data_IF_872326344178
#
_entry.id   IF_872326344178
#
_cell.length_a   1.000
_cell.length_b   1.000
_cell.length_c   1.000
_cell.angle_alpha   90.00
_cell.angle_beta   90.00
_cell.angle_gamma   90.00
#
_symmetry.space_group_name_H-M   'P 1'
#
loop_
_entity.id
_entity.type
_entity.pdbx_description
1 polymer ?
#
# COMPACT_ATOMS: atom_id res chain seq x y z
N UNK A 1 2.30 -15.04 -0.29
CA UNK A 1 1.70 -13.56 0.18
C UNK A 1 2.14 -12.38 -0.65
N UNK A 2 3.44 -12.64 -0.58
CA UNK A 2 4.57 -11.33 -1.12
C UNK A 2 4.05 -11.23 -2.74
N UNK A 3 3.78 -12.59 -3.13
CA UNK A 3 3.07 -11.82 -4.71
C UNK A 3 1.80 -11.32 -4.59
N UNK A 4 0.61 -11.49 -3.91
CA UNK A 4 -0.51 -10.58 -3.89
C UNK A 4 -0.17 -9.25 -3.52
N UNK A 5 0.58 -9.42 -2.34
CA UNK A 5 0.84 -7.92 -1.79
C UNK A 5 1.63 -7.28 -3.17
N UNK A 6 2.53 -7.66 -3.86
CA UNK A 6 3.11 -7.30 -4.62
C UNK A 6 2.01 -6.46 -5.89
N UNK A 7 1.01 -7.77 -6.18
CA UNK A 7 -0.10 -7.31 -7.09
C UNK A 7 -0.71 -6.41 -6.64
N UNK A 8 -1.22 -6.17 -5.38
CA UNK A 8 -1.88 -4.48 -4.66
C UNK A 8 -1.44 -3.32 -5.05
N UNK A 9 0.31 -3.52 -4.82
CA UNK A 9 0.75 -2.20 -4.52
C UNK A 9 0.94 -1.63 -6.40
N UNK A 10 1.22 -2.81 -6.70
CA UNK A 10 1.40 -2.51 -8.20
C UNK A 10 -0.14 -1.73 -9.03
N UNK A 11 -1.16 -1.99 -8.71
CA UNK A 11 -2.04 -1.74 -8.97
C UNK A 11 -2.46 -0.72 -8.59
N UNK A 12 -2.52 -0.33 -7.35
CA UNK A 12 -2.43 1.03 -6.56
C UNK A 12 -1.47 2.08 -7.12
N UNK A 13 0.10 1.70 -7.31
CA UNK A 13 0.52 2.67 -8.40
C UNK A 13 0.37 2.79 -9.84
N UNK A 14 -0.15 1.81 -10.26
CA UNK A 14 -0.72 2.25 -12.02
C UNK A 14 -2.10 3.19 -12.02
N UNK A 15 -2.88 2.98 -10.83
CA UNK A 15 -4.32 3.46 -11.24
C UNK A 15 -4.53 4.42 -10.04
N UNK A 16 -3.11 5.43 -9.78
CA UNK A 16 -2.90 6.38 -8.68
C UNK A 16 -3.93 6.23 -7.23
N UNK A 17 -5.05 5.66 -7.51
CA UNK A 17 -6.09 5.07 -6.61
C UNK A 17 -6.72 3.71 -6.27
N UNK A 18 -7.10 3.30 -5.11
CA UNK A 18 -7.57 1.88 -5.48
C UNK A 18 -8.50 1.86 -4.82
N UNK A 19 -9.77 1.87 -5.27
CA UNK A 19 -10.71 1.41 -4.32
C UNK A 19 -10.83 0.29 -3.25
N UNK A 20 -11.45 0.19 -2.24
CA UNK A 20 -11.00 -0.50 -1.39
C UNK A 20 -11.78 -2.04 -1.18
N UNK A 21 -13.07 -1.62 -1.85
CA UNK A 21 -13.59 -2.91 -2.56
C UNK A 21 -12.94 -3.71 -3.27
N UNK A 22 -12.70 -2.90 -4.49
CA UNK A 22 -11.12 -3.77 -5.41
C UNK A 22 -10.41 -4.19 -4.74
N UNK A 23 -9.72 -4.02 -4.22
CA UNK A 23 -8.38 -3.83 -3.44
C UNK A 23 -8.64 -5.33 -2.40
N UNK A 24 -9.80 -5.58 -2.12
CA UNK A 24 -10.36 -6.79 -1.30
C UNK A 24 -10.40 -7.57 -2.43
N UNK A 25 -11.01 -7.88 -3.54
CA UNK A 25 -11.40 -8.62 -4.21
C UNK A 25 -10.21 -9.10 -4.96
N UNK A 26 -8.86 -7.92 -5.53
CA UNK A 26 -8.13 -8.15 -6.12
C UNK A 26 -7.23 -9.52 -5.29
N UNK A 27 -7.51 -9.20 -3.79
CA UNK A 27 -6.50 -10.62 -3.44
C UNK A 27 -6.66 -11.72 -3.60
N UNK A 28 -8.20 -11.96 -3.86
CA UNK A 28 -8.41 -13.43 -4.15
C UNK A 28 -8.90 -14.05 -2.86
N UNK A 29 -8.46 -13.42 -1.48
CA UNK A 29 -8.47 -14.17 -0.17
C UNK A 29 -10.32 -14.12 0.27
N UNK A 30 -10.09 -14.39 1.28
CA UNK A 30 -11.66 -14.57 1.84
C UNK A 30 -11.07 -13.10 2.64
N UNK A 31 -12.09 -11.90 3.01
CA UNK A 31 -12.32 -10.72 3.46
C UNK A 31 -11.50 -10.56 4.61
N UNK A 32 -11.70 -11.29 5.54
CA UNK A 32 -10.59 -11.25 6.77
C UNK A 32 -8.98 -10.77 6.48
N UNK A 33 -9.15 -11.93 5.93
CA UNK A 33 -7.63 -12.47 5.22
C UNK A 33 -7.13 -10.98 4.27
N UNK A 34 -7.86 -10.46 3.32
CA UNK A 34 -7.84 -9.62 2.48
C UNK A 34 -7.60 -7.87 3.74
N UNK A 35 -8.93 -7.49 4.39
CA UNK A 35 -8.57 -6.65 5.33
C UNK A 35 -7.51 -6.39 6.09
N UNK A 36 -6.86 -7.59 6.87
CA UNK A 36 -5.39 -8.05 7.53
C UNK A 36 -4.24 -7.66 6.41
N UNK A 37 -4.52 -7.73 5.16
CA UNK A 37 -3.21 -7.69 4.38
C UNK A 37 -2.80 -6.10 3.83
N UNK A 38 -4.34 -5.58 3.56
CA UNK A 38 -4.23 -4.12 3.45
C UNK A 38 -3.95 -3.41 4.68
N UNK A 39 -4.84 -3.88 6.01
CA UNK A 39 -3.97 -3.01 6.89
C UNK A 39 -2.55 -3.06 7.43
N UNK A 40 -1.61 -4.61 7.12
CA UNK A 40 0.05 -4.56 7.16
C UNK A 40 0.44 -3.49 6.55
N UNK A 41 -0.01 -3.50 5.00
CA UNK A 41 0.71 -2.95 3.62
C UNK A 41 0.49 -1.12 4.16
N UNK A 42 -0.38 -0.57 4.89
CA UNK A 42 -0.91 0.26 5.29
C UNK A 42 0.35 0.80 7.09
N UNK A 43 0.17 -0.25 7.76
CA UNK A 43 1.19 -0.22 8.60
C UNK A 43 2.76 -0.43 8.15
N UNK A 44 2.91 -0.99 7.12
CA UNK A 44 4.37 -0.79 6.72
C UNK A 44 4.57 0.61 5.92
N UNK A 45 3.89 0.96 5.78
CA UNK A 45 3.70 2.63 4.82
C UNK A 45 3.92 2.60 3.47
N UNK A 46 3.50 1.45 2.79
CA UNK A 46 3.51 0.66 1.57
C UNK A 46 1.88 1.51 1.00
N UNK A 47 0.93 1.52 2.04
CA UNK A 47 -0.25 2.19 1.53
C UNK A 47 -1.01 3.35 2.50
N UNK A 48 -1.40 3.73 1.70
CA UNK A 48 -2.49 5.16 2.40
C UNK A 48 -3.43 5.31 2.19
N UNK A 49 -4.52 5.93 3.54
CA UNK A 49 -5.92 6.65 3.04
C UNK A 49 -5.90 7.68 4.18
N UNK A 50 -6.63 8.41 3.36
CA UNK A 50 -7.39 9.96 4.28
C UNK A 50 -8.57 10.05 5.32
N UNK A 51 -9.25 8.76 4.92
CA UNK A 51 -10.50 8.44 6.19
C UNK A 51 -10.63 6.80 5.54
N UNK A 52 -11.43 6.04 6.52
CA UNK A 52 -11.94 4.95 6.76
C UNK A 52 -12.60 4.72 5.31
N UNK A 53 -13.21 5.83 4.51
CA UNK A 53 -13.81 5.44 3.61
C UNK A 53 -12.92 5.97 1.99
N UNK A 54 -11.52 6.78 2.56
CA UNK A 54 -11.27 7.18 1.14
C UNK A 54 -10.34 5.65 -0.17
N UNK A 55 -10.57 5.59 -0.93
CA UNK A 55 -9.50 4.74 -1.90
C UNK A 55 -7.63 4.60 -0.81
N UNK A 56 -7.30 3.78 -1.24
CA UNK A 56 -6.26 2.88 -1.26
C UNK A 56 -4.85 4.06 -2.41
N UNK A 57 -4.13 4.75 -1.61
CA UNK A 57 -3.15 5.17 -2.78
C UNK A 57 -1.72 4.28 -2.44
N UNK A 58 -1.11 4.32 -3.29
CA UNK A 58 0.32 3.71 -2.99
C UNK A 58 1.26 4.71 -2.68
N UNK A 59 2.14 4.60 -1.58
CA UNK A 59 3.27 5.55 -0.65
C UNK A 59 4.41 5.03 -0.67
N UNK A 60 5.21 5.67 -0.56
CA UNK A 60 6.81 5.36 -0.29
C UNK A 60 7.02 5.47 1.19
N UNK A 61 7.38 4.03 1.78
CA UNK A 61 7.32 4.10 3.32
C UNK A 61 8.84 4.98 3.87
N UNK A 62 8.57 5.96 4.67
CA UNK A 62 9.51 6.40 5.38
C UNK A 62 10.58 5.86 5.86
N UNK A 63 11.06 4.89 6.18
CA UNK A 63 11.95 4.33 6.89
C UNK A 63 12.95 3.51 5.62
N UNK A 64 12.46 3.57 4.11
CA UNK A 64 13.23 3.31 3.26
C UNK A 64 13.38 5.20 2.14
N UNK A 65 12.86 5.86 3.02
CA UNK A 65 13.53 7.11 1.94
C UNK A 65 15.26 7.48 1.71
N UNK A 66 15.50 7.05 3.22
CA UNK A 66 16.86 7.60 3.03
C UNK A 66 17.68 6.21 1.59
N UNK A 67 16.99 5.25 1.64
CA UNK A 67 17.81 4.47 0.13
C UNK A 67 17.33 4.92 -0.87
N UNK A 68 15.79 5.41 -1.41
CA UNK A 68 15.35 5.22 -2.35
C UNK A 68 15.70 6.67 -2.86
N UNK A 69 15.77 7.87 -1.86
CA UNK A 69 16.44 9.33 -2.14
C UNK A 69 17.73 9.53 -1.40
N UNK A 70 19.16 9.21 -1.19
CA UNK A 70 19.80 9.51 -0.88
C UNK A 70 20.18 10.71 -0.86
N UNK A 71 19.74 11.30 -1.57
CA UNK A 71 20.31 12.97 -1.67
C UNK A 71 18.93 14.00 -1.49
N UNK A 72 18.12 13.40 -1.01
CA UNK A 72 16.81 14.31 -0.98
C UNK A 72 16.29 14.10 0.65
N UNK A 73 16.50 12.62 0.84
CA UNK A 73 16.05 12.69 2.63
C UNK A 73 17.38 13.71 3.59
N UNK A 74 16.80 13.83 4.59
CA UNK A 74 17.66 14.65 5.58
C UNK A 74 18.95 14.01 6.09
N UNK A 75 19.86 14.52 5.87
CA UNK A 75 20.93 13.81 6.31
C UNK A 75 20.98 14.42 8.11
N UNK A 76 20.73 13.31 8.42
CA UNK A 76 20.60 13.27 10.11
C UNK A 76 21.81 13.41 10.53
#
# INVERSE_FOLDING_TARGET
MKDIAAFILYNAFVVDSLKRATAIELTGMPERSARRLIAQLKQEGLLADTSSYSPLYWQIPEHAEPWYFPQLAPVV
#
